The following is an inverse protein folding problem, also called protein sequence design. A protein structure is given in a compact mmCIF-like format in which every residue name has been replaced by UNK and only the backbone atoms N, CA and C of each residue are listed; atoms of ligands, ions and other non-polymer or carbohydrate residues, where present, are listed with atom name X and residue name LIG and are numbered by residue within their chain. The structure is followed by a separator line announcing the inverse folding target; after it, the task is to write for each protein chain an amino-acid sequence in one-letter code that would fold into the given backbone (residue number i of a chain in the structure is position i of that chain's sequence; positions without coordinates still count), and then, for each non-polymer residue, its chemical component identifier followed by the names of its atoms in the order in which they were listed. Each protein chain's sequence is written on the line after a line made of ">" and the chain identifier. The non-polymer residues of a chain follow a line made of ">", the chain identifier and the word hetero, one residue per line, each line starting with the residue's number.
data_IF_426037979917
#
_entry.id   IF_426037979917
#
_cell.length_a   1.000
_cell.length_b   1.000
_cell.length_c   1.000
_cell.angle_alpha   90.00
_cell.angle_beta   90.00
_cell.angle_gamma   90.00
#
_symmetry.space_group_name_H-M   'P 1'
#
loop_
_entity.id
_entity.type
_entity.pdbx_description
1 polymer ?
#
# COMPACT_ATOMS: atom_id res chain seq x y z
N UNK A 1 13.24 3.38 -13.38
CA UNK A 1 14.44 2.70 -13.75
C UNK A 1 14.84 1.35 -13.35
N UNK A 2 15.35 1.09 -12.66
CA UNK A 2 15.32 -0.50 -11.73
C UNK A 2 14.40 -1.07 -12.40
N UNK A 3 13.14 -1.22 -12.56
CA UNK A 3 12.03 -1.85 -13.60
C UNK A 3 12.38 -1.98 -14.60
N UNK A 4 13.34 -1.19 -15.56
CA UNK A 4 13.80 -1.49 -16.98
C UNK A 4 14.93 -2.08 -17.08
N UNK A 5 16.03 -2.05 -16.14
CA UNK A 5 16.88 -2.87 -15.50
C UNK A 5 16.94 -3.93 -15.87
N UNK A 6 15.51 -4.48 -14.49
CA UNK A 6 15.26 -6.02 -14.15
C UNK A 6 14.78 -6.54 -15.63
N UNK A 7 13.80 -5.52 -16.35
CA UNK A 7 13.12 -5.82 -18.04
C UNK A 7 14.23 -6.54 -18.87
N UNK A 8 15.35 -5.83 -18.96
CA UNK A 8 16.55 -6.18 -19.20
C UNK A 8 17.56 -7.07 -19.06
N UNK A 9 17.56 -7.21 -17.69
CA UNK A 9 18.36 -8.34 -16.97
C UNK A 9 17.55 -9.55 -16.49
N UNK A 10 16.54 -10.03 -16.43
CA UNK A 10 15.42 -10.59 -15.85
C UNK A 10 14.14 -10.39 -16.17
N UNK A 11 13.79 -10.57 -17.78
CA UNK A 11 12.39 -9.83 -18.25
C UNK A 11 11.33 -10.90 -17.96
N UNK A 12 10.26 -9.91 -17.07
CA UNK A 12 8.72 -10.58 -16.69
C UNK A 12 9.14 -11.15 -14.76
N UNK A 13 10.30 -11.15 -14.60
CA UNK A 13 10.41 -11.36 -13.12
C UNK A 13 9.44 -10.85 -11.88
N UNK A 14 9.27 -9.50 -12.25
CA UNK A 14 8.30 -8.90 -11.43
C UNK A 14 7.00 -9.19 -11.64
N UNK A 15 6.75 -10.07 -12.51
CA UNK A 15 5.43 -10.46 -12.53
C UNK A 15 5.22 -12.47 -11.67
N UNK A 16 6.30 -12.79 -10.98
CA UNK A 16 6.70 -13.83 -10.86
C UNK A 16 6.70 -13.39 -9.05
N UNK A 17 8.27 -12.60 -9.08
CA UNK A 17 8.27 -12.04 -7.41
C UNK A 17 8.69 -10.68 -7.45
N UNK A 18 6.99 -9.72 -7.28
CA UNK A 18 7.02 -8.73 -7.24
C UNK A 18 7.95 -7.94 -6.15
N UNK A 19 8.50 -7.01 -6.88
CA UNK A 19 9.24 -5.87 -5.76
C UNK A 19 8.13 -5.42 -4.74
N UNK A 20 8.95 -5.57 -3.84
CA UNK A 20 8.62 -5.21 -2.35
C UNK A 20 10.10 -4.75 -1.76
N UNK A 21 9.84 -3.26 -1.35
CA UNK A 21 10.98 -2.60 -0.52
C UNK A 21 10.57 -2.28 0.71
N UNK A 22 9.32 -2.71 1.40
CA UNK A 22 8.55 -2.43 2.95
C UNK A 22 9.82 -2.79 3.95
N UNK A 23 10.58 -3.94 3.65
CA UNK A 23 11.47 -4.32 4.83
C UNK A 23 12.76 -4.77 3.74
N UNK A 24 13.58 -3.89 3.44
CA UNK A 24 14.52 -4.64 2.48
C UNK A 24 15.08 -5.44 2.98
N UNK A 25 15.76 -5.25 4.14
CA UNK A 25 16.89 -6.66 4.54
C UNK A 25 16.45 -7.52 4.29
N UNK A 26 14.69 -8.22 4.59
CA UNK A 26 14.32 -8.72 4.45
C UNK A 26 13.28 -9.80 3.38
N UNK A 27 12.75 -8.75 2.61
CA UNK A 27 12.41 -8.78 1.65
C UNK A 27 12.74 -9.71 0.63
N UNK A 28 11.88 -10.86 0.00
CA UNK A 28 12.67 -11.83 -0.96
C UNK A 28 13.08 -11.51 -2.40
N UNK A 29 12.31 -10.75 -2.86
CA UNK A 29 12.59 -9.71 -4.23
C UNK A 29 13.84 -9.12 -3.90
N UNK A 30 14.55 -8.40 -2.86
CA UNK A 30 15.27 -7.49 -2.74
C UNK A 30 16.43 -8.77 -2.67
N UNK A 31 16.47 -9.37 -1.96
CA UNK A 31 17.77 -10.68 -1.66
C UNK A 31 17.75 -11.48 -3.06
N UNK A 32 16.69 -11.50 -3.81
CA UNK A 32 16.70 -12.31 -4.77
C UNK A 32 17.76 -11.40 -5.90
N UNK A 33 16.98 -10.18 -6.14
CA UNK A 33 17.96 -9.48 -7.35
C UNK A 33 19.93 -9.16 -6.73
N UNK A 34 19.65 -8.88 -5.16
CA UNK A 34 21.22 -8.88 -4.84
C UNK A 34 21.97 -10.35 -5.04
N UNK A 35 21.54 -11.34 -5.01
CA UNK A 35 22.06 -12.67 -5.28
C UNK A 35 22.60 -13.18 -6.34
N UNK A 36 21.37 -12.98 -7.44
CA UNK A 36 21.25 -13.91 -8.54
C UNK A 36 21.47 -12.59 -10.17
N UNK A 37 21.06 -11.58 -9.86
CA UNK A 37 21.50 -10.26 -10.85
C UNK A 37 20.88 -10.27 -12.27
N UNK A 38 21.14 -11.63 -12.45
CA UNK A 38 20.32 -11.67 -13.94
C UNK A 38 19.95 -13.14 -14.35
N UNK A 39 19.22 -13.64 -15.13
CA UNK A 39 18.65 -15.04 -16.13
C UNK A 39 20.04 -15.68 -16.20
N UNK A 40 21.14 -14.85 -16.84
CA UNK A 40 22.23 -15.31 -17.62
C UNK A 40 23.13 -16.47 -16.57
N UNK A 41 23.36 -15.85 -15.44
CA UNK A 41 23.82 -16.14 -13.82
C UNK A 41 23.06 -17.74 -13.53
N UNK A 42 21.63 -17.27 -13.75
CA UNK A 42 20.62 -18.54 -13.01
C UNK A 42 20.91 -19.34 -13.96
N UNK A 43 20.73 -19.27 -15.43
CA UNK A 43 21.44 -20.22 -16.10
C UNK A 43 22.46 -20.79 -16.19
N UNK A 44 23.45 -20.34 -15.97
CA UNK A 44 25.31 -20.64 -15.52
C UNK A 44 25.18 -21.62 -14.29
N UNK A 45 24.50 -21.56 -13.01
CA UNK A 45 24.58 -22.06 -12.05
C UNK A 45 23.81 -23.60 -12.03
N UNK A 46 22.87 -23.60 -13.34
CA UNK A 46 22.43 -24.42 -13.45
C UNK A 46 20.98 -25.08 -12.14
N UNK A 47 19.66 -26.05 -12.40
CA UNK A 47 18.53 -25.95 -11.98
C UNK A 47 18.76 -26.80 -10.44
N UNK A 48 19.89 -27.43 -10.14
CA UNK A 48 19.67 -28.14 -8.62
C UNK A 48 20.00 -26.76 -7.20
N UNK A 49 21.20 -26.44 -8.42
CA UNK A 49 22.26 -25.46 -7.33
C UNK A 49 21.65 -23.63 -7.28
N UNK A 50 20.87 -23.43 -8.21
CA UNK A 50 19.66 -22.63 -8.03
C UNK A 50 18.67 -22.24 -7.25
N UNK A 51 18.46 -23.83 -7.40
CA UNK A 51 16.84 -23.49 -6.27
C UNK A 51 17.12 -24.11 -4.51
N UNK A 52 18.81 -24.72 -4.44
CA UNK A 52 19.09 -24.96 -3.24
C UNK A 52 19.66 -23.10 -2.88
N UNK A 53 19.95 -22.44 -3.31
CA UNK A 53 20.39 -21.21 -3.08
C UNK A 53 19.34 -20.06 -3.08
N UNK A 54 18.13 -20.35 -3.35
CA UNK A 54 16.99 -19.51 -3.20
C UNK A 54 16.20 -19.92 -2.61
N UNK A 55 16.20 -21.37 -2.09
CA UNK A 55 15.53 -21.84 -1.17
C UNK A 55 16.16 -20.90 0.61
N UNK A 56 17.44 -21.02 0.53
CA UNK A 56 18.32 -20.37 1.74
C UNK A 56 18.09 -18.69 1.63
N UNK A 57 17.87 -18.18 0.80
CA UNK A 57 17.22 -16.68 0.83
C UNK A 57 15.66 -16.80 1.07
N UNK A 58 15.17 -17.62 0.76
CA UNK A 58 13.73 -17.47 0.54
C UNK A 58 13.49 -17.87 2.33
N UNK A 59 14.14 -18.85 3.17
CA UNK A 59 13.81 -19.24 4.23
C UNK A 59 14.50 -17.64 5.15
N UNK A 60 15.34 -17.14 4.73
CA UNK A 60 15.52 -15.80 5.43
C UNK A 60 14.79 -14.47 5.05
N UNK A 61 13.93 -14.65 4.32
CA UNK A 61 12.69 -13.88 3.90
C UNK A 61 11.24 -14.49 4.59
N UNK A 62 11.10 -15.39 5.26
CA UNK A 62 9.78 -16.21 6.29
C UNK A 62 9.12 -16.41 4.91
N UNK A 63 9.62 -16.38 3.58
CA UNK A 63 8.22 -16.93 2.42
C UNK A 63 8.04 -18.31 2.67
N UNK A 64 6.74 -18.92 2.58
CA UNK A 64 6.26 -20.03 2.23
C UNK A 64 5.68 -20.37 1.04
N UNK A 65 5.98 -20.06 0.16
CA UNK A 65 6.05 -20.35 -1.33
C UNK A 65 7.27 -20.58 -2.29
N UNK A 66 8.37 -21.04 -1.33
CA UNK A 66 9.63 -20.93 -1.97
C UNK A 66 10.04 -22.15 -3.45
N UNK A 67 8.86 -23.15 -3.32
CA UNK A 67 9.25 -23.90 -4.34
C UNK A 67 8.67 -23.46 -5.20
N UNK A 68 7.24 -22.97 -5.23
CA UNK A 68 6.23 -23.10 -6.15
C UNK A 68 7.31 -21.12 -7.23
N UNK A 69 7.84 -20.56 -6.52
CA UNK A 69 8.75 -19.44 -7.25
C UNK A 69 9.99 -19.29 -7.82
N UNK A 70 10.41 -20.58 -7.07
CA UNK A 70 12.19 -20.93 -7.32
C UNK A 70 11.64 -21.64 -8.87
N UNK A 71 11.14 -22.56 -8.93
CA UNK A 71 10.54 -23.11 -10.16
C UNK A 71 10.46 -22.22 -11.64
N UNK A 72 9.30 -21.70 -11.58
CA UNK A 72 8.92 -20.66 -12.13
C UNK A 72 9.57 -19.30 -12.38
N UNK A 73 10.68 -18.92 -11.61
CA UNK A 73 11.52 -18.19 -11.87
C UNK A 73 12.67 -18.57 -12.60
N UNK A 74 13.42 -20.24 -12.82
CA UNK A 74 14.19 -21.39 -13.53
C UNK A 74 13.65 -21.23 -14.62
N UNK A 75 12.47 -21.71 -14.66
CA UNK A 75 11.58 -21.68 -16.28
C UNK A 75 11.89 -20.40 -16.79
N UNK A 76 10.99 -19.30 -16.12
CA UNK A 76 11.36 -17.97 -16.87
C UNK A 76 12.97 -17.51 -17.53
N UNK A 77 13.75 -18.01 -16.96
CA UNK A 77 14.90 -17.73 -17.28
C UNK A 77 15.38 -18.89 -18.19
N UNK A 78 14.94 -19.82 -18.40
CA UNK A 78 15.02 -20.75 -19.82
C UNK A 78 14.58 -20.15 -21.06
N UNK A 79 13.20 -19.52 -20.65
CA UNK A 79 12.44 -18.99 -21.91
C UNK A 79 12.71 -17.89 -22.29
N UNK A 80 13.03 -16.96 -21.52
CA UNK A 80 13.45 -15.59 -22.18
C UNK A 80 14.67 -14.99 -22.74
N UNK A 81 14.70 -14.41 -23.46
CA UNK A 81 15.82 -14.08 -23.76
C UNK A 81 16.35 -12.30 -23.09
N UNK A 82 17.07 -12.34 -22.54
CA UNK A 82 17.93 -11.00 -21.81
C UNK A 82 18.21 -9.95 -22.95
N UNK A 83 17.82 -8.85 -22.72
CA UNK A 83 18.01 -8.00 -23.91
C UNK A 83 19.43 -7.33 -23.88
N UNK A 84 19.68 -7.26 -22.79
CA UNK A 84 21.12 -6.59 -22.64
C UNK A 84 21.87 -7.81 -21.93
N UNK A 85 22.78 -8.87 -22.47
CA UNK A 85 23.39 -9.53 -21.97
C UNK A 85 24.62 -8.96 -20.39
N UNK A 86 24.80 -10.05 -19.84
CA UNK A 86 25.52 -9.79 -18.04
C UNK A 86 27.01 -8.85 -18.96
N UNK A 87 27.18 -7.57 -18.66
CA UNK A 87 27.88 -6.87 -18.20
C UNK A 87 28.29 -5.92 -17.05
N UNK A 88 29.04 -5.54 -16.66
CA UNK A 88 29.68 -4.95 -15.42
C UNK A 88 28.79 -3.65 -15.58
N UNK A 89 28.55 -2.56 -16.56
CA UNK A 89 28.24 -1.31 -15.84
C UNK A 89 26.45 -1.63 -16.13
N UNK A 90 25.73 -2.56 -16.25
CA UNK A 90 24.35 -3.19 -16.58
C UNK A 90 24.33 -3.67 -14.63
N UNK A 91 25.19 -4.66 -14.54
CA UNK A 91 24.75 -4.82 -12.93
C UNK A 91 25.02 -3.99 -11.95
N UNK A 92 26.55 -3.37 -12.71
CA UNK A 92 26.82 -2.23 -11.24
C UNK A 92 25.49 -1.36 -11.01
N UNK A 93 24.61 -0.74 -12.31
CA UNK A 93 23.61 0.25 -12.54
C UNK A 93 22.81 -0.47 -11.40
N UNK A 94 22.25 -1.70 -11.29
CA UNK A 94 21.14 -2.25 -10.92
C UNK A 94 21.49 -2.30 -9.67
N UNK A 95 22.77 -2.76 -9.43
CA UNK A 95 23.29 -2.36 -7.75
C UNK A 95 22.83 -1.39 -7.26
N UNK A 96 23.32 -0.22 -7.61
CA UNK A 96 23.21 1.20 -7.04
C UNK A 96 21.59 1.72 -7.32
N UNK A 97 20.87 1.50 -7.98
CA UNK A 97 19.72 1.69 -8.34
C UNK A 97 18.63 0.93 -7.12
N UNK A 98 18.97 -0.14 -6.80
CA UNK A 98 18.20 -1.00 -5.86
C UNK A 98 18.78 -0.24 -4.14
N UNK A 99 20.16 -0.36 -4.43
CA UNK A 99 20.60 0.62 -2.42
C UNK A 99 19.91 1.94 -3.07
N UNK A 100 19.73 2.51 -3.57
CA UNK A 100 18.74 3.87 -3.85
C UNK A 100 17.90 3.57 -3.13
N UNK A 101 17.04 2.35 -3.63
CA UNK A 101 14.93 1.69 -3.06
C UNK A 101 15.63 1.48 -2.02
N UNK A 102 16.12 1.37 -1.88
CA UNK A 102 16.20 0.63 -0.09
C UNK A 102 16.65 1.72 0.99
N UNK A 103 17.21 2.64 0.65
CA UNK A 103 17.80 4.24 1.48
C UNK A 103 16.63 4.87 1.85
N UNK A 104 16.07 4.97 -0.05
CA UNK A 104 14.88 5.74 0.00
C UNK A 104 13.07 5.47 1.10
N UNK A 105 13.64 3.80 1.44
CA UNK A 105 12.17 3.46 2.20
C UNK A 105 12.75 3.60 3.64
N UNK A 106 14.19 3.19 3.95
CA UNK A 106 14.23 3.71 5.04
C UNK A 106 14.20 4.73 5.46
N UNK A 107 14.82 6.03 5.03
CA UNK A 107 14.44 7.37 4.55
C UNK A 107 13.03 7.73 5.15
N UNK A 108 11.70 7.12 4.31
CA UNK A 108 10.62 7.25 4.95
C UNK A 108 9.62 6.34 5.71
N UNK A 109 10.64 5.36 6.47
CA UNK A 109 10.31 4.65 7.46
C UNK A 109 10.57 5.46 8.92
N UNK A 110 11.59 6.16 8.99
CA UNK A 110 12.12 6.94 9.75
C UNK A 110 11.36 8.41 9.67
N UNK A 111 11.02 8.91 8.32
CA UNK A 111 9.85 9.87 8.92
C UNK A 111 8.81 9.65 9.55
N UNK A 112 8.15 8.51 8.94
CA UNK A 112 6.69 7.81 9.64
C UNK A 112 7.03 8.03 11.07
N UNK A 113 8.24 7.48 11.73
CA UNK A 113 8.11 7.26 12.92
C UNK A 113 7.99 8.38 13.98
N UNK A 114 9.01 9.76 13.42
CA UNK A 114 8.82 11.08 13.59
C UNK A 114 7.67 11.54 13.93
N UNK A 115 6.68 11.57 12.55
CA UNK A 115 5.31 11.82 12.91
C UNK A 115 4.48 11.33 13.54
N UNK A 116 4.97 9.83 13.73
CA UNK A 116 4.03 9.14 15.25
C UNK A 116 4.53 9.30 16.12
N UNK A 117 5.85 10.36 16.74
CA UNK A 117 6.54 10.74 17.87
C UNK A 117 5.65 11.94 17.68
N UNK A 118 5.13 13.00 17.26
CA UNK A 118 4.73 14.33 16.99
C UNK A 118 3.04 13.53 16.61
N UNK A 119 2.40 13.17 16.34
CA UNK A 119 1.01 12.91 16.39
C UNK A 119 0.77 12.25 18.02
N UNK A 120 1.42 11.63 18.47
CA UNK A 120 1.18 10.94 19.86
C UNK A 120 1.00 12.00 21.12
N UNK A 121 1.29 13.45 20.48
CA UNK A 121 1.08 14.51 21.68
C UNK A 121 -0.03 15.15 21.25
N UNK A 122 -1.13 14.54 20.11
CA UNK A 122 -2.02 15.34 19.84
C UNK A 122 -3.25 14.49 20.17
N UNK A 123 -4.07 15.15 20.96
CA UNK A 123 -5.27 14.02 21.80
C UNK A 123 -6.52 13.51 20.95
N UNK A 124 -6.85 14.16 19.57
CA UNK A 124 -7.38 13.45 18.22
C UNK A 124 -6.65 12.44 17.59
N UNK A 125 -5.08 12.19 18.39
CA UNK A 125 -4.66 11.13 17.41
C UNK A 125 -5.07 9.85 18.24
N UNK A 126 -4.71 9.88 19.17
CA UNK A 126 -5.77 8.67 20.15
C UNK A 126 -7.15 8.11 19.83
N UNK A 127 -7.77 9.01 19.28
CA UNK A 127 -9.40 8.69 18.96
C UNK A 127 -9.07 8.04 17.55
N UNK A 128 -8.25 8.97 17.00
CA UNK A 128 -8.02 8.36 15.32
C UNK A 128 -7.45 6.46 15.53
N UNK A 129 -6.52 6.31 16.84
CA UNK A 129 -5.81 5.29 16.83
C UNK A 129 -6.57 3.93 17.64
N UNK A 130 -7.51 4.49 17.68
CA UNK A 130 -8.75 3.58 19.00
C UNK A 130 -9.92 2.71 17.61
N UNK A 131 -9.73 3.76 16.65
CA UNK A 131 -10.46 3.03 15.48
C UNK A 131 -9.95 2.20 14.22
N UNK A 132 -10.60 0.86 14.52
CA UNK A 132 -10.59 -0.38 13.64
C UNK A 132 -10.22 -0.08 12.46
N UNK A 133 -8.54 -0.71 11.93
CA UNK A 133 -7.80 -0.49 10.62
C UNK A 133 -7.03 0.36 10.95
N UNK A 134 -7.04 1.62 11.53
CA UNK A 134 -5.43 2.44 11.59
C UNK A 134 -4.76 1.86 12.55
N UNK A 135 -3.21 1.29 11.75
CA UNK A 135 -1.99 1.06 12.15
C UNK A 135 -0.78 2.36 12.69
N UNK A 136 -0.27 2.37 12.61
CA UNK A 136 1.09 3.10 13.26
C UNK A 136 1.73 3.71 12.31
N UNK A 137 1.13 3.13 11.11
CA UNK A 137 1.62 4.19 10.08
C UNK A 137 0.52 4.98 9.37
N UNK A 138 -0.79 4.61 8.99
CA UNK A 138 -2.18 5.23 8.66
C UNK A 138 -2.19 6.69 9.65
N UNK A 139 -1.93 5.99 10.91
CA UNK A 139 -2.33 7.07 11.89
C UNK A 139 -1.64 8.52 11.88
N UNK A 140 -0.66 8.44 11.28
CA UNK A 140 0.06 9.56 11.39
C UNK A 140 -0.08 10.51 10.08
N UNK A 141 -0.16 9.54 8.89
CA UNK A 141 -0.52 9.68 7.52
C UNK A 141 -1.84 10.81 7.66
N UNK A 142 -3.14 9.75 8.16
CA UNK A 142 -4.29 10.66 7.80
C UNK A 142 -4.49 12.05 8.83
N UNK A 143 -3.69 11.68 9.92
CA UNK A 143 -3.31 12.96 10.54
C UNK A 143 -3.02 14.23 10.26
N UNK A 144 -1.90 13.91 9.91
CA UNK A 144 -1.15 15.23 8.76
C UNK A 144 -2.02 15.57 7.45
N UNK A 145 -2.51 14.89 6.71
CA UNK A 145 -3.68 15.48 5.87
C UNK A 145 -4.48 15.85 6.30
N UNK A 146 -5.40 15.62 7.34
CA UNK A 146 -6.47 16.50 7.87
C UNK A 146 -5.84 17.63 9.00
N UNK A 147 -4.52 17.85 9.02
CA UNK A 147 -4.49 18.69 10.16
C UNK A 147 -5.25 19.21 11.38
N UNK A 148 -5.90 20.47 11.34
CA UNK A 148 -6.58 20.84 12.99
C UNK A 148 -8.08 20.12 12.31
N UNK A 149 -8.42 19.64 12.78
CA UNK A 149 -9.74 19.21 12.85
C UNK A 149 -10.94 20.10 12.76
N UNK A 150 -10.29 21.44 13.65
CA UNK A 150 -11.37 22.42 13.92
C UNK A 150 -11.61 23.30 12.09
N UNK A 151 -11.30 23.57 11.61
CA UNK A 151 -10.95 23.80 10.25
C UNK A 151 -11.98 23.49 9.47
N UNK A 152 -12.70 22.06 9.74
CA UNK A 152 -14.24 21.82 8.96
C UNK A 152 -15.41 21.76 9.59
N UNK A 153 -16.22 22.64 9.16
CA UNK A 153 -17.36 22.86 10.51
C UNK A 153 -18.55 21.37 10.67
N UNK A 154 -17.95 20.28 9.81
CA UNK A 154 -18.42 18.81 9.89
C UNK A 154 -18.07 18.11 9.78
N UNK A 155 -18.50 16.50 9.65
CA UNK A 155 -17.81 15.46 9.08
C UNK A 155 -18.10 15.63 7.86
N UNK A 156 -19.18 15.83 7.54
CA UNK A 156 -19.53 16.44 5.67
C UNK A 156 -18.55 16.84 4.68
N UNK A 157 -18.21 18.49 5.46
CA UNK A 157 -16.98 18.90 5.08
C UNK A 157 -15.60 17.76 5.09
N UNK A 158 -15.24 17.26 5.76
CA UNK A 158 -14.41 16.84 6.17
C UNK A 158 -13.98 15.59 5.04
N UNK A 159 -15.35 14.94 4.53
CA UNK A 159 -15.20 13.73 3.83
C UNK A 159 -15.55 14.59 1.79
N UNK A 160 -15.75 16.08 2.24
CA UNK A 160 -15.90 16.86 1.09
C UNK A 160 -13.80 16.82 0.10
N UNK A 161 -13.75 17.67 1.76
CA UNK A 161 -12.08 17.56 1.47
C UNK A 161 -11.12 16.42 1.55
N UNK A 162 -12.06 15.07 1.40
CA UNK A 162 -11.09 13.95 0.75
C UNK A 162 -11.50 13.43 -0.74
N UNK A 163 -12.35 14.11 -1.11
CA UNK A 163 -12.95 14.18 -2.49
C UNK A 163 -13.93 13.16 -2.73
N UNK A 164 -14.32 12.63 -1.47
CA UNK A 164 -15.33 11.56 -1.26
C UNK A 164 -17.13 11.94 -1.21
N UNK A 165 -17.28 12.94 -1.54
CA UNK A 165 -18.54 13.69 -1.83
C UNK A 165 -18.88 12.99 -3.09
N UNK A 166 -20.80 12.91 -3.03
CA UNK A 166 -20.88 12.75 -4.89
C UNK A 166 -21.75 13.81 -5.36
N UNK A 167 -21.57 14.88 -5.56
CA UNK A 167 -21.84 16.04 -5.84
C UNK A 167 -23.23 15.45 -6.79
N UNK A 168 -24.79 16.50 -6.49
CA UNK A 168 -25.63 16.32 -7.74
C UNK A 168 -25.44 16.34 -9.02
N UNK A 169 -25.82 16.17 -9.95
CA UNK A 169 -25.36 16.14 -11.41
C UNK A 169 -26.55 15.99 -11.63
N UNK A 170 -26.97 17.50 -11.83
CA UNK A 170 -28.56 17.71 -12.58
C UNK A 170 -28.62 18.89 -13.82
N UNK A 171 -29.05 18.37 -14.80
CA UNK A 171 -29.46 19.64 -16.07
C UNK A 171 -30.61 19.30 -16.65
N UNK A 172 -31.13 20.93 -16.27
CA UNK A 172 -32.66 20.81 -16.43
C UNK A 172 -33.28 19.85 -15.41
N UNK A 173 -34.02 19.34 -16.14
CA UNK A 173 -34.79 17.90 -15.36
C UNK A 173 -34.60 17.13 -14.85
N UNK A 174 -33.26 16.61 -15.23
CA UNK A 174 -32.28 15.24 -15.11
C UNK A 174 -31.48 15.11 -14.31
N UNK A 175 -32.21 14.48 -13.08
CA UNK A 175 -31.21 14.18 -12.12
C UNK A 175 -30.64 12.26 -12.33
N UNK A 176 -29.30 12.43 -12.18
CA UNK A 176 -28.54 11.35 -12.22
C UNK A 176 -28.30 10.47 -10.68
N UNK A 177 -29.05 9.49 -11.44
CA UNK A 177 -29.35 8.04 -9.82
C UNK A 177 -27.40 7.70 -9.71
N UNK A 178 -26.93 7.07 -10.73
CA UNK A 178 -25.45 6.95 -10.51
C UNK A 178 -24.51 8.06 -10.52
N UNK A 179 -24.18 8.33 -9.12
CA UNK A 179 -23.18 9.95 -8.76
C UNK A 179 -21.63 9.06 -8.33
N UNK A 180 -20.55 9.14 -9.20
CA UNK A 180 -19.07 9.14 -8.74
C UNK A 180 -18.64 10.12 -7.71
N UNK A 181 -17.74 9.54 -6.87
CA UNK A 181 -17.14 10.30 -6.14
C UNK A 181 -16.40 11.74 -7.04
N UNK A 182 -16.74 12.77 -6.34
CA UNK A 182 -15.84 14.11 -7.14
C UNK A 182 -14.78 13.82 -7.39
N UNK A 183 -13.47 13.42 -6.80
CA UNK A 183 -12.46 13.12 -6.72
C UNK A 183 -11.26 14.11 -6.18
N UNK A 184 -12.09 15.52 -6.35
CA UNK A 184 -11.90 17.35 -6.10
C UNK A 184 -10.82 17.61 -5.33
N UNK A 185 -11.23 16.68 -3.91
CA UNK A 185 -10.30 16.95 -2.97
C UNK A 185 -8.85 16.17 -2.93
N UNK A 186 -8.34 16.55 -1.37
CA UNK A 186 -7.44 15.15 -0.92
C UNK A 186 -6.86 14.06 -1.57
N UNK A 187 -5.98 13.90 -2.14
CA UNK A 187 -6.43 12.68 -2.81
C UNK A 187 -5.33 11.31 -1.91
N UNK A 188 -4.49 12.00 -1.20
CA UNK A 188 -3.66 11.39 -0.39
C UNK A 188 -4.27 10.86 1.29
N UNK A 189 -5.34 11.66 1.95
CA UNK A 189 -6.51 11.26 2.84
C UNK A 189 -6.93 10.36 1.93
N UNK A 190 -7.93 10.09 1.01
CA UNK A 190 -8.81 9.54 0.74
C UNK A 190 -8.32 8.04 0.09
N UNK A 191 -6.72 7.55 -0.38
CA UNK A 191 -5.48 6.37 -0.51
C UNK A 191 -5.59 6.00 0.83
N UNK A 192 -5.38 6.62 1.96
CA UNK A 192 -5.13 6.47 3.59
C UNK A 192 -6.09 5.79 3.91
N UNK A 193 -7.28 6.52 4.28
CA UNK A 193 -8.80 6.19 4.21
C UNK A 193 -9.29 4.94 3.93
N UNK A 194 -8.75 4.76 2.13
CA UNK A 194 -9.36 3.44 1.61
C UNK A 194 -8.52 2.08 2.27
N UNK A 195 -7.30 2.18 2.50
CA UNK A 195 -6.26 1.37 2.85
C UNK A 195 -6.36 1.01 4.12
N UNK A 196 -7.12 1.89 5.42
CA UNK A 196 -7.75 1.57 6.52
C UNK A 196 -9.31 0.19 5.93
N UNK A 197 -9.63 1.12 5.58
CA UNK A 197 -11.46 -0.11 4.83
C UNK A 197 -10.77 -1.07 4.18
N UNK A 198 -9.29 -1.60 3.09
CA UNK A 198 -8.76 -3.21 3.32
C UNK A 198 -8.16 -3.30 4.40
N UNK A 199 -7.24 -2.97 5.48
CA UNK A 199 -7.41 -3.26 6.98
C UNK A 199 -8.78 -4.36 7.60
N UNK A 200 -9.80 -3.04 7.52
CA UNK A 200 -10.94 -3.72 8.09
C UNK A 200 -11.33 -4.95 7.20
N UNK A 201 -11.14 -5.19 6.04
CA UNK A 201 -11.53 -6.24 5.33
C UNK A 201 -10.76 -7.78 6.25
N UNK A 202 -9.36 -7.32 5.85
CA UNK A 202 -8.50 -8.11 6.46
C UNK A 202 -9.18 -8.77 7.70
N UNK A 203 -9.04 -7.70 8.88
CA UNK A 203 -9.30 -7.89 10.10
C UNK A 203 -10.49 -8.82 10.40
N UNK A 204 -11.07 -8.21 9.71
CA UNK A 204 -12.95 -8.63 10.26
C UNK A 204 -13.38 -8.65 11.49
N UNK A 205 -13.25 -6.95 12.34
CA UNK A 205 -13.54 -6.69 14.09
C UNK A 205 -15.18 -6.91 14.00
N UNK A 206 -15.77 -7.45 14.48
CA UNK A 206 -17.21 -7.86 14.05
C UNK A 206 -17.77 -7.41 14.74
N UNK A 207 -17.15 -5.98 15.80
CA UNK A 207 -18.08 -4.78 16.89
C UNK A 207 -17.88 -3.80 16.04
N UNK A 208 -17.50 -3.54 14.79
CA UNK A 208 -17.40 -1.93 14.40
C UNK A 208 -17.18 -1.92 13.40
N UNK A 209 -18.45 -0.60 13.57
CA UNK A 209 -19.72 0.18 13.24
C UNK A 209 -19.25 0.44 11.71
N UNK A 210 -17.85 0.63 11.13
CA UNK A 210 -17.50 0.96 9.87
C UNK A 210 -17.42 -0.42 8.91
N UNK A 211 -16.87 -1.79 9.34
CA UNK A 211 -16.63 -3.07 9.28
C UNK A 211 -18.19 -3.13 8.55
N UNK A 212 -19.04 -3.14 9.59
CA UNK A 212 -20.61 -3.41 9.51
C UNK A 212 -21.68 -2.81 8.50
N UNK A 213 -21.20 -1.70 8.40
CA UNK A 213 -21.75 -0.71 7.24
C UNK A 213 -21.22 -1.25 5.57
N UNK A 214 -19.99 -1.63 6.10
CA UNK A 214 -19.37 -1.84 5.01
C UNK A 214 -19.97 -3.05 4.18
N UNK A 215 -19.78 -4.30 4.84
CA UNK A 215 -20.60 -5.38 4.91
C UNK A 215 -21.63 -5.07 4.21
N UNK A 216 -22.67 -4.38 4.92
CA UNK A 216 -24.07 -4.46 4.43
C UNK A 216 -24.25 -3.74 3.33
N UNK A 217 -23.27 -2.86 2.47
CA UNK A 217 -23.73 -2.03 1.15
C UNK A 217 -22.92 -2.97 0.51
N UNK A 218 -21.81 -3.85 0.53
CA UNK A 218 -21.61 -5.27 -0.22
C UNK A 218 -22.84 -6.02 -0.01
N UNK A 219 -23.50 -6.50 1.08
CA UNK A 219 -24.96 -6.96 0.46
C UNK A 219 -26.02 -6.26 0.05
N UNK A 220 -26.32 -5.05 -0.34
CA UNK A 220 -26.62 -4.32 -1.04
C UNK A 220 -26.46 -4.68 -2.51
N UNK A 221 -25.57 -5.58 -2.73
CA UNK A 221 -24.93 -5.48 -4.19
C UNK A 221 -24.01 -4.41 -4.73
N UNK A 222 -24.02 -3.48 -3.97
CA UNK A 222 -23.02 -2.75 -3.97
C UNK A 222 -21.20 -2.68 -4.59
N UNK A 223 -20.99 -2.50 -5.82
CA UNK A 223 -19.49 -2.99 -6.29
C UNK A 223 -18.59 -2.78 -5.11
N UNK A 224 -17.42 -3.44 -5.17
CA UNK A 224 -16.48 -3.76 -4.10
C UNK A 224 -15.93 -2.14 -3.95
N UNK A 225 -15.29 -1.82 -4.68
CA UNK A 225 -14.65 0.14 -4.40
C UNK A 225 -16.05 0.84 -4.06
N UNK A 226 -17.16 0.82 -4.33
CA UNK A 226 -18.10 1.38 -4.15
C UNK A 226 -18.97 1.65 -2.69
N UNK A 227 -18.28 0.18 -2.51
CA UNK A 227 -18.89 -0.17 -0.73
C UNK A 227 -17.75 0.23 0.27
N UNK A 228 -16.84 0.11 -0.55
CA UNK A 228 -15.35 0.39 0.35
C UNK A 228 -15.32 2.29 0.19
N UNK A 229 -15.75 2.91 -0.22
CA UNK A 229 -15.71 4.18 -0.88
C UNK A 229 -17.11 4.62 0.47
N UNK A 230 -18.10 4.35 0.55
CA UNK A 230 -19.10 4.49 1.88
C UNK A 230 -18.85 4.51 3.04
N UNK A 231 -17.91 2.88 2.91
CA UNK A 231 -16.94 2.89 4.35
C UNK A 231 -16.29 4.26 4.57
N UNK A 232 -15.45 4.71 3.67
CA UNK A 232 -14.39 5.75 3.84
C UNK A 232 -15.39 6.89 4.39
N UNK A 233 -16.55 7.40 4.13
CA UNK A 233 -17.77 8.16 3.91
C UNK A 233 -17.94 8.10 5.91
N UNK A 234 -18.22 6.79 6.28
CA UNK A 234 -18.44 6.37 7.21
C UNK A 234 -17.57 6.96 8.61
N UNK A 235 -16.09 6.41 8.03
CA UNK A 235 -15.41 6.36 8.42
C UNK A 235 -14.73 7.90 9.62
N UNK A 236 -14.92 8.63 8.27
CA UNK A 236 -14.56 10.09 8.28
C UNK A 236 -15.34 10.75 9.25
N UNK A 237 -16.81 10.90 8.87
CA UNK A 237 -17.82 11.02 9.86
C UNK A 237 -17.77 10.96 11.46
N UNK A 238 -17.33 9.28 11.68
CA UNK A 238 -17.22 8.79 13.07
C UNK A 238 -15.71 9.99 13.53
N UNK A 239 -14.85 9.67 12.81
CA UNK A 239 -13.71 10.09 13.23
C UNK A 239 -13.62 11.80 13.59
N UNK A 240 -14.88 12.41 13.05
CA UNK A 240 -15.03 13.76 12.84
C UNK A 240 -15.37 14.55 14.56
N UNK A 241 -16.64 13.52 14.79
CA UNK A 241 -17.32 13.29 15.67
C UNK A 241 -16.33 13.27 17.00
N UNK A 242 -16.09 11.71 17.15
CA UNK A 242 -15.03 11.48 18.38
C UNK A 242 -14.19 12.69 18.49
N UNK A 243 -13.05 13.10 17.29
CA UNK A 243 -12.19 14.01 17.58
C UNK A 243 -12.73 15.30 18.19
N UNK A 244 -13.64 15.54 18.02
CA UNK A 244 -14.46 17.17 18.03
C UNK A 244 -14.70 17.12 19.22
N UNK A 245 -15.23 16.10 19.80
CA UNK A 245 -15.73 15.25 21.32
C UNK A 245 -14.48 16.29 22.11
N UNK A 246 -13.80 14.84 21.97
CA UNK A 246 -12.07 15.08 22.35
C UNK A 246 -11.57 16.44 22.98
N UNK A 247 -11.75 17.52 22.05
CA UNK A 247 -11.49 18.87 21.89
C UNK A 247 -11.95 19.28 22.34
N UNK A 248 -13.24 19.38 22.76
CA UNK A 248 -14.66 19.92 23.59
C UNK A 248 -14.01 20.06 25.56
N UNK A 249 -13.31 18.48 25.49
CA UNK A 249 -13.20 18.17 27.19
C UNK A 249 -12.22 18.69 27.23
N UNK A 250 -11.01 19.18 26.69
CA UNK A 250 -10.15 19.67 27.09
C UNK A 250 -10.01 21.65 27.36
#
# INVERSE_FOLDING_TARGET
>A
FLLNLLDETMPGITNILPLTTRTPETSLSVLFINRFKSYDRIKKMGKSRFLDAFEKIARKSRNRQTKTYGLAIYEAALRNITTRGENEYTLAAQDQCLELVCESQKAADSIILKMQTLAETLPEYAVLRSMAGVGDRLGPLILAEIGDIRRFHSGKALNAYAGNDAPPYQSGTFESHNRHISKRGNAALRKYCFEVMQALKLTRPQDDPVYLFLLKKEQEGKPYNVAKMAGVNKFLRIYYARAMETLKQQ
#
